data_IF_002331000923
#
_entry.id   IF_002331000923
#
_cell.length_a   1.000
_cell.length_b   1.000
_cell.length_c   1.000
_cell.angle_alpha   90.00
_cell.angle_beta   90.00
_cell.angle_gamma   90.00
#
_symmetry.space_group_name_H-M   'P 1'
#
loop_
_entity.id
_entity.type
_entity.pdbx_description
1 polymer ?
#
# COMPACT_ATOMS: atom_id res chain seq x y z
N UNK A 1 11.86 -14.63 2.41
CA UNK A 1 11.19 -14.47 0.81
C UNK A 1 10.59 -13.29 1.29
N UNK A 2 10.75 -12.04 0.31
CA UNK A 2 9.65 -11.11 0.52
C UNK A 2 8.02 -11.93 -0.54
N UNK A 3 7.19 -11.29 0.71
CA UNK A 3 6.12 -11.42 0.15
C UNK A 3 5.91 -10.76 -1.35
N UNK A 4 5.23 -10.99 -2.03
CA UNK A 4 4.95 -10.09 -3.09
C UNK A 4 3.45 -9.34 -2.50
N UNK A 5 4.28 -7.73 -2.62
CA UNK A 5 3.27 -6.90 -1.87
C UNK A 5 2.28 -5.77 -3.42
N UNK A 6 2.18 -6.26 -4.40
CA UNK A 6 1.72 -5.43 -5.92
C UNK A 6 2.62 -4.69 -6.24
N UNK A 7 3.89 -4.41 -5.78
CA UNK A 7 4.12 -3.05 -6.83
C UNK A 7 4.27 -1.54 -5.80
N UNK A 8 4.90 -0.83 -6.17
CA UNK A 8 4.37 0.62 -5.88
C UNK A 8 2.61 1.22 -6.01
N UNK A 9 2.16 1.50 -5.08
CA UNK A 9 0.44 1.93 -5.29
C UNK A 9 0.30 3.19 -6.39
N UNK A 10 1.26 3.65 -6.70
CA UNK A 10 1.54 4.94 -7.90
C UNK A 10 2.78 4.46 -8.73
N UNK A 11 2.80 3.61 -9.47
CA UNK A 11 3.94 3.59 -10.67
C UNK A 11 4.44 4.63 -11.18
N UNK A 12 5.29 5.61 -10.47
CA UNK A 12 5.85 6.71 -11.09
C UNK A 12 7.02 6.22 -12.24
N UNK A 13 7.06 6.88 -13.40
CA UNK A 13 8.41 6.47 -14.05
C UNK A 13 9.30 7.30 -13.51
N UNK A 14 10.86 6.76 -13.24
CA UNK A 14 11.75 7.08 -12.44
C UNK A 14 12.06 8.28 -12.90
N UNK A 15 12.03 9.39 -12.35
CA UNK A 15 11.99 11.06 -12.67
C UNK A 15 13.36 10.71 -14.17
N UNK A 16 14.03 11.01 -15.09
CA UNK A 16 14.51 11.33 -16.12
C UNK A 16 14.88 12.55 -15.50
N UNK A 17 15.80 12.85 -14.51
CA UNK A 17 16.36 14.11 -14.25
C UNK A 17 16.78 14.88 -15.36
N UNK A 18 16.20 15.88 -15.49
CA UNK A 18 16.50 16.91 -16.61
C UNK A 18 17.97 17.30 -16.19
N UNK A 19 19.21 16.73 -16.08
CA UNK A 19 20.36 16.98 -15.04
C UNK A 19 21.07 17.82 -16.45
N UNK A 20 21.00 19.27 -16.50
CA UNK A 20 22.57 19.99 -17.99
C UNK A 20 23.50 19.41 -17.12
N UNK A 21 23.61 18.68 -16.02
CA UNK A 21 25.15 19.25 -14.83
C UNK A 21 25.03 17.16 -14.46
N UNK A 22 26.29 16.42 -14.43
CA UNK A 22 26.52 15.67 -14.13
C UNK A 22 26.13 15.25 -12.69
N UNK A 23 26.50 16.20 -12.11
CA UNK A 23 26.36 16.27 -10.56
C UNK A 23 24.75 16.40 -10.03
N UNK A 24 23.65 16.82 -10.65
CA UNK A 24 22.29 16.51 -10.40
C UNK A 24 21.78 14.93 -11.24
N UNK A 25 22.54 14.03 -10.86
CA UNK A 25 22.44 12.73 -10.67
C UNK A 25 21.78 12.77 -9.39
N UNK A 26 20.44 13.03 -8.99
CA UNK A 26 19.64 12.43 -8.08
C UNK A 26 19.43 11.08 -8.49
N UNK A 27 19.61 10.43 -7.41
CA UNK A 27 19.30 8.85 -7.42
C UNK A 27 18.11 8.44 -8.27
N UNK A 28 18.21 7.88 -9.75
CA UNK A 28 17.34 7.78 -10.21
C UNK A 28 16.47 6.69 -10.04
N UNK A 29 16.45 6.17 -8.46
CA UNK A 29 15.61 5.13 -7.77
C UNK A 29 14.16 5.94 -8.37
N UNK A 30 13.58 5.32 -8.66
CA UNK A 30 12.41 5.65 -8.70
C UNK A 30 11.65 6.11 -7.15
N UNK A 31 11.17 7.27 -6.55
CA UNK A 31 10.31 7.26 -5.18
C UNK A 31 9.48 5.93 -4.93
N UNK A 32 10.15 4.60 -4.03
CA UNK A 32 9.66 3.87 -4.03
C UNK A 32 8.18 3.64 -3.32
N UNK A 33 7.79 4.81 -3.20
CA UNK A 33 6.31 5.47 -2.75
C UNK A 33 5.71 4.12 -1.37
N UNK A 34 4.65 3.66 -1.28
CA UNK A 34 3.80 3.04 -0.51
C UNK A 34 3.54 1.52 -1.19
N UNK A 35 3.67 0.53 -1.35
CA UNK A 35 3.54 -0.41 -2.03
C UNK A 35 1.80 -0.81 -1.80
N UNK A 36 1.36 -1.36 -3.09
CA UNK A 36 0.19 -1.81 -2.99
C UNK A 36 -0.99 -2.13 -2.26
N UNK A 37 -0.19 -3.17 -1.53
CA UNK A 37 -0.50 -3.76 0.26
C UNK A 37 -0.80 -2.68 0.74
N UNK A 38 0.16 -2.02 1.32
CA UNK A 38 -0.07 -0.78 2.53
C UNK A 38 -1.29 0.01 1.94
N UNK A 39 -1.50 0.30 0.65
CA UNK A 39 -2.50 1.35 0.22
C UNK A 39 -3.57 0.50 0.27
N UNK A 40 -3.92 -0.56 0.02
CA UNK A 40 -5.03 -1.18 0.28
C UNK A 40 -5.06 -1.91 1.35
N UNK A 41 -4.25 -2.20 2.53
CA UNK A 41 -5.06 -1.99 3.81
C UNK A 41 -5.17 -0.60 4.42
N UNK A 42 -4.46 0.39 3.75
CA UNK A 42 -5.21 1.94 4.56
C UNK A 42 -6.43 1.93 4.32
N UNK A 43 -6.96 1.89 3.06
CA UNK A 43 -8.18 1.73 2.44
C UNK A 43 -9.02 0.68 3.15
N UNK A 44 -8.82 -0.08 3.43
CA UNK A 44 -9.61 -1.03 4.09
C UNK A 44 -10.05 -0.97 5.50
N UNK A 45 -8.61 -0.95 6.33
CA UNK A 45 -8.49 0.07 7.38
C UNK A 45 -10.01 1.29 8.24
N UNK A 46 -9.99 2.25 7.14
CA UNK A 46 -11.09 3.14 7.28
C UNK A 46 -12.25 2.16 7.35
N UNK A 47 -12.77 1.72 6.25
CA UNK A 47 -13.87 1.01 6.00
C UNK A 47 -14.19 0.19 7.68
N UNK A 48 -13.09 -0.75 7.99
CA UNK A 48 -13.37 -1.34 9.00
C UNK A 48 -13.99 -0.72 10.53
N UNK A 49 -12.84 0.22 10.49
CA UNK A 49 -12.92 1.20 11.71
C UNK A 49 -14.19 2.44 11.48
N UNK A 50 -15.20 2.66 10.43
CA UNK A 50 -16.59 3.02 10.40
C UNK A 50 -17.37 2.24 10.85
N UNK A 51 -16.91 1.15 10.36
CA UNK A 51 -18.43 -0.06 10.94
C UNK A 51 -18.08 -0.31 12.72
N UNK A 52 -16.88 -0.03 13.24
CA UNK A 52 -17.19 0.00 14.86
C UNK A 52 -17.44 1.30 15.95
N UNK A 53 -17.81 2.07 15.01
CA UNK A 53 -17.90 3.27 15.85
C UNK A 53 -19.60 3.06 16.56
N UNK A 54 -19.42 2.88 17.23
CA UNK A 54 -20.34 2.50 18.62
C UNK A 54 -20.24 3.55 19.44
N UNK A 55 -20.72 4.22 20.32
CA UNK A 55 -20.34 5.87 20.50
C UNK A 55 -19.15 5.01 21.96
N UNK A 56 -18.80 4.11 22.48
CA UNK A 56 -18.22 3.50 22.80
C UNK A 56 -16.99 3.20 22.83
N UNK A 57 -15.57 3.36 22.82
CA UNK A 57 -14.58 3.13 23.16
C UNK A 57 -14.12 1.89 22.34
N UNK A 58 -13.28 2.01 20.91
CA UNK A 58 -12.62 0.91 20.17
C UNK A 58 -12.77 -0.32 20.87
N UNK A 59 -14.17 -1.58 20.47
CA UNK A 59 -14.35 -2.56 20.94
C UNK A 59 -13.73 -3.39 20.83
N UNK A 60 -12.46 -3.22 19.54
CA UNK A 60 -11.62 -3.78 19.00
C UNK A 60 -10.27 -3.75 18.90
N UNK A 61 -9.26 -4.40 19.10
CA UNK A 61 -7.28 -3.76 19.27
C UNK A 61 -7.03 -2.80 18.39
N UNK A 62 -6.39 -2.28 17.95
CA UNK A 62 -5.71 -2.05 16.81
C UNK A 62 -4.97 -2.72 16.31
N UNK A 63 -4.25 -3.97 16.93
CA UNK A 63 -3.25 -4.87 16.26
C UNK A 63 -4.28 -5.87 15.68
N UNK A 64 -6.15 -6.63 15.88
CA UNK A 64 -6.88 -6.95 15.19
C UNK A 64 -7.56 -6.12 13.70
N UNK A 65 -7.28 -4.80 13.81
CA UNK A 65 -7.95 -3.93 12.63
C UNK A 65 -6.81 -3.96 11.77
N UNK A 66 -5.75 -4.01 12.15
CA UNK A 66 -4.22 -3.93 11.01
C UNK A 66 -4.41 -5.76 10.66
N UNK A 67 -4.63 -6.40 11.73
CA UNK A 67 -4.13 -7.88 10.71
C UNK A 67 -5.71 -7.73 9.87
N UNK A 68 -7.35 -7.47 10.03
CA UNK A 68 -8.07 -7.68 9.76
C UNK A 68 -7.90 -6.91 7.86
N UNK A 69 -7.07 -5.76 8.06
CA UNK A 69 -6.75 -4.60 7.00
C UNK A 69 -5.65 -5.49 5.82
N UNK A 70 -5.16 -5.79 6.87
CA UNK A 70 -4.02 -6.50 5.83
C UNK A 70 -4.38 -8.02 5.09
N UNK A 71 -4.98 -8.58 5.81
CA UNK A 71 -5.60 -9.82 5.50
C UNK A 71 -7.01 -9.58 4.03
N UNK A 72 -7.07 -7.92 3.93
CA UNK A 72 -8.38 -7.70 2.92
C UNK A 72 -7.40 -7.19 1.78
N UNK A 73 -6.67 -6.57 1.96
CA UNK A 73 -5.59 -6.34 1.26
C UNK A 73 -4.59 -7.56 0.67
N UNK A 74 -3.95 -8.61 0.68
CA UNK A 74 -3.64 -9.63 0.62
C UNK A 74 -4.79 -10.30 -0.01
N UNK A 75 -5.94 -10.20 -0.03
CA UNK A 75 -7.13 -10.86 -1.14
C UNK A 75 -7.30 -10.17 -2.13
N UNK A 76 -7.19 -9.06 -1.85
CA UNK A 76 -7.52 -8.04 -3.28
C UNK A 76 -6.36 -8.48 -4.45
N UNK A 77 -5.18 -8.55 -3.85
CA UNK A 77 -3.91 -8.49 -4.69
C UNK A 77 -4.02 -9.91 -5.14
N UNK A 78 -4.57 -11.04 -4.82
CA UNK A 78 -4.78 -12.41 -5.40
C UNK A 78 -5.65 -12.54 -6.20
N UNK A 79 -7.12 -11.85 -6.19
CA UNK A 79 -7.93 -11.76 -6.97
C UNK A 79 -6.87 -10.84 -8.44
N UNK A 80 -6.55 -9.46 -8.01
CA UNK A 80 -6.03 -9.15 -9.33
C UNK A 80 -5.14 -9.75 -10.21
N UNK A 81 -4.30 -10.90 -9.70
CA UNK A 81 -3.05 -11.68 -10.43
C UNK A 81 -4.47 -13.12 -11.12
N UNK A 82 -5.60 -13.18 -10.48
CA UNK A 82 -6.53 -14.35 -11.44
C UNK A 82 -7.26 -13.72 -12.67
N UNK A 83 -7.42 -12.42 -12.81
CA UNK A 83 -8.06 -11.30 -13.62
C UNK A 83 -7.05 -11.67 -14.53
N UNK A 84 -5.83 -11.27 -14.38
CA UNK A 84 -4.26 -10.80 -14.97
C UNK A 84 -3.71 -11.98 -15.37
N UNK A 85 -3.76 -13.09 -15.38
CA UNK A 85 -3.19 -14.04 -15.48
C UNK A 85 -3.56 -15.26 -16.79
#
# INVERSE_FOLDING_TARGET
>A
MARDTGGPAFPRPAGTNGAAHPADRWDNSGQPGMSLRDWFAGHALIGIMQADMSEEEFTVSPQILARTAYRMADAMLAEREVVHG
#
